data_IF_445106314701
#
_entry.id   IF_445106314701
#
_cell.length_a   1.000
_cell.length_b   1.000
_cell.length_c   1.000
_cell.angle_alpha   90.00
_cell.angle_beta   90.00
_cell.angle_gamma   90.00
#
_symmetry.space_group_name_H-M   'P 1'
#
loop_
_entity.id
_entity.type
_entity.pdbx_description
1 polymer ?
#
# COMPACT_ATOMS: atom_id res chain seq x y z
N UNK A 1 22.19 3.94 16.61
CA UNK A 1 21.15 4.83 15.93
C UNK A 1 20.60 5.84 16.21
N UNK A 2 19.93 6.92 14.79
CA UNK A 2 19.55 8.27 15.64
C UNK A 2 18.27 8.07 16.54
N UNK A 3 18.31 9.05 17.78
CA UNK A 3 17.13 9.20 18.64
C UNK A 3 16.31 10.20 17.90
N UNK A 4 14.98 10.13 18.43
CA UNK A 4 14.02 11.01 17.98
C UNK A 4 13.16 11.44 19.65
N UNK A 5 12.72 11.94 20.21
CA UNK A 5 11.97 12.37 20.92
C UNK A 5 10.12 12.41 20.54
N UNK A 6 9.35 11.60 21.26
CA UNK A 6 8.26 11.69 21.17
C UNK A 6 7.08 12.34 20.84
N UNK A 7 7.61 13.53 21.90
CA UNK A 7 7.29 14.68 21.11
C UNK A 7 7.21 15.49 20.26
N UNK A 8 8.14 14.81 19.55
CA UNK A 8 8.58 15.54 18.17
C UNK A 8 7.77 14.90 16.82
N UNK A 9 6.91 13.99 17.60
CA UNK A 9 6.24 12.97 16.38
C UNK A 9 5.02 13.50 16.11
N UNK A 10 4.35 13.70 15.16
CA UNK A 10 3.41 13.90 14.52
C UNK A 10 2.72 12.41 13.62
N UNK A 11 1.42 12.03 13.92
CA UNK A 11 0.56 11.72 13.21
C UNK A 11 1.05 11.26 11.22
N UNK A 12 1.25 10.13 10.96
CA UNK A 12 1.71 10.60 9.61
C UNK A 12 2.90 9.98 9.32
N UNK A 13 4.08 10.51 10.05
CA UNK A 13 5.44 10.65 9.94
C UNK A 13 5.58 9.23 9.85
N UNK A 14 6.76 9.26 8.45
CA UNK A 14 7.44 7.59 8.29
C UNK A 14 9.02 7.66 8.77
N UNK A 15 9.51 6.91 8.81
CA UNK A 15 11.53 6.87 8.48
C UNK A 15 11.09 5.69 7.41
N UNK A 16 12.71 5.89 6.57
CA UNK A 16 13.06 4.89 5.51
C UNK A 16 13.97 3.53 6.35
N UNK A 17 13.89 3.57 7.38
CA UNK A 17 14.36 2.28 7.92
C UNK A 17 13.28 2.02 9.56
N UNK A 18 13.28 0.68 10.22
CA UNK A 18 12.83 0.53 11.04
C UNK A 18 12.76 1.34 12.27
N UNK A 19 11.66 1.70 12.93
CA UNK A 19 11.37 2.51 14.03
C UNK A 19 11.86 1.66 15.54
N UNK A 20 11.97 1.82 16.24
CA UNK A 20 12.26 1.04 17.77
C UNK A 20 11.85 1.59 19.16
N UNK A 21 11.56 1.30 20.05
CA UNK A 21 11.26 1.79 21.04
C UNK A 21 12.62 1.57 22.30
N UNK A 22 13.20 0.70 21.82
CA UNK A 22 14.50 -0.19 22.46
C UNK A 22 15.04 -1.06 21.29
N UNK A 23 16.26 -1.37 22.17
CA UNK A 23 17.56 -2.28 21.10
C UNK A 23 16.61 -4.16 20.82
N UNK A 24 15.17 -3.91 21.68
CA UNK A 24 14.56 -5.08 21.52
C UNK A 24 13.58 -5.13 20.57
N UNK A 25 12.42 -3.64 20.91
CA UNK A 25 10.94 -3.31 20.64
C UNK A 25 10.81 -2.60 19.41
N UNK A 26 10.51 -3.04 18.29
CA UNK A 26 10.34 -2.69 16.70
C UNK A 26 8.48 -1.38 17.03
N UNK A 27 8.59 -0.68 16.95
CA UNK A 27 7.25 0.11 17.34
C UNK A 27 6.74 0.15 15.57
N UNK A 28 7.45 0.22 14.55
CA UNK A 28 7.12 0.26 12.90
C UNK A 28 8.09 -0.25 12.68
N UNK A 29 7.83 -1.25 11.14
CA UNK A 29 8.53 -1.21 9.90
C UNK A 29 9.08 0.15 9.21
N UNK A 30 9.91 -0.21 8.04
CA UNK A 30 10.53 0.90 7.37
C UNK A 30 9.32 0.95 6.64
N UNK A 31 9.17 2.48 6.21
CA UNK A 31 8.37 3.05 4.98
C UNK A 31 6.70 3.18 5.46
N UNK A 32 6.80 2.36 6.97
CA UNK A 32 5.14 2.66 7.66
C UNK A 32 4.79 3.79 8.33
N UNK A 33 3.87 4.38 8.03
CA UNK A 33 3.58 5.63 8.69
C UNK A 33 3.06 5.68 10.62
N UNK A 34 3.56 6.29 11.14
CA UNK A 34 3.48 6.04 12.73
C UNK A 34 2.21 6.94 13.00
N UNK A 35 1.20 5.89 13.49
CA UNK A 35 -0.37 6.52 13.82
C UNK A 35 -0.41 7.59 14.83
N UNK A 36 -1.30 7.97 14.74
CA UNK A 36 -1.98 8.47 16.27
C UNK A 36 -2.02 8.20 17.25
N UNK A 37 -2.86 6.80 17.35
CA UNK A 37 -2.81 5.53 17.93
C UNK A 37 -1.19 5.14 19.08
N UNK A 38 -0.43 5.09 17.87
CA UNK A 38 0.69 4.58 18.28
C UNK A 38 1.62 5.63 19.15
N UNK A 39 1.51 7.23 19.27
CA UNK A 39 1.96 7.70 19.72
C UNK A 39 1.10 7.94 21.03
N UNK A 40 -0.07 7.75 21.13
CA UNK A 40 -0.52 7.80 22.24
C UNK A 40 -0.41 6.74 23.01
N UNK A 41 0.13 5.48 22.53
CA UNK A 41 0.34 4.12 23.05
C UNK A 41 2.29 4.89 24.03
N UNK A 42 2.92 5.04 23.21
CA UNK A 42 4.36 5.64 23.63
C UNK A 42 3.94 6.71 24.86
N UNK A 43 2.83 7.41 24.72
CA UNK A 43 2.86 8.27 26.15
C UNK A 43 2.44 7.09 27.38
N UNK A 44 1.65 6.83 27.51
CA UNK A 44 1.23 6.41 28.42
C UNK A 44 2.10 5.24 28.67
N UNK A 45 3.26 4.85 27.75
CA UNK A 45 4.05 3.72 28.68
C UNK A 45 5.05 4.20 28.95
N UNK A 46 5.35 5.69 29.00
CA UNK A 46 6.02 6.89 29.39
C UNK A 46 7.52 7.07 28.63
N UNK A 47 7.49 6.48 27.42
CA UNK A 47 8.43 6.36 26.61
C UNK A 47 9.06 7.12 26.15
N UNK A 48 9.91 8.27 26.26
CA UNK A 48 10.35 10.04 25.97
C UNK A 48 11.12 9.36 24.65
N UNK A 49 11.68 8.85 24.12
CA UNK A 49 12.32 8.48 23.04
C UNK A 49 12.13 7.07 22.21
N UNK A 50 12.86 7.50 20.87
CA UNK A 50 12.10 6.14 20.38
C UNK A 50 13.83 6.16 19.19
N UNK A 51 14.15 4.92 18.46
CA UNK A 51 15.64 4.72 18.11
C UNK A 51 15.02 4.84 16.61
N UNK A 52 15.98 4.82 15.44
CA UNK A 52 16.06 4.31 14.09
C UNK A 52 17.36 4.42 13.38
N UNK A 53 17.85 4.11 12.76
CA UNK A 53 18.96 3.94 11.54
C UNK A 53 18.66 4.50 10.89
N UNK A 54 17.45 5.00 10.49
CA UNK A 54 17.11 5.65 9.20
C UNK A 54 16.82 6.91 9.26
N UNK A 55 16.38 8.29 8.03
CA UNK A 55 15.65 9.19 8.20
C UNK A 55 13.98 9.61 8.00
N UNK A 56 13.58 10.97 8.50
CA UNK A 56 12.82 11.03 8.88
C UNK A 56 12.29 11.38 7.25
N UNK A 57 11.38 10.68 6.90
CA UNK A 57 10.79 10.83 5.55
C UNK A 57 9.12 12.26 5.61
N UNK A 58 9.51 13.06 6.06
CA UNK A 58 8.38 14.09 6.45
C UNK A 58 7.49 13.62 5.20
N UNK A 59 6.24 13.77 5.43
CA UNK A 59 4.65 14.04 4.32
C UNK A 59 4.62 15.72 4.60
N UNK A 60 6.05 16.32 4.00
CA UNK A 60 6.36 17.85 3.59
C UNK A 60 6.96 17.96 2.33
N UNK A 61 7.99 16.38 2.32
CA UNK A 61 9.43 15.98 1.49
C UNK A 61 9.26 15.83 0.25
N UNK A 62 7.54 15.09 0.26
CA UNK A 62 7.02 14.55 -1.21
C UNK A 62 6.79 16.13 -2.28
N UNK A 63 6.55 16.93 -1.92
CA UNK A 63 6.92 18.57 -1.88
C UNK A 63 8.25 19.19 -2.19
N UNK A 64 9.46 18.44 -1.38
CA UNK A 64 11.03 19.06 -1.79
C UNK A 64 11.77 17.87 -1.98
N UNK A 65 10.93 17.01 -2.45
CA UNK A 65 12.16 16.32 -3.83
C UNK A 65 11.96 17.04 -4.93
N UNK A 66 11.20 17.89 -4.90
CA UNK A 66 10.81 18.71 -6.57
C UNK A 66 11.90 19.72 -6.57
N UNK A 67 12.75 20.55 -5.35
CA UNK A 67 13.47 21.23 -4.86
C UNK A 67 15.21 21.50 -4.76
N UNK A 68 15.34 19.78 -4.58
CA UNK A 68 16.97 19.76 -4.42
C UNK A 68 17.94 19.35 -5.05
N UNK A 69 16.83 19.12 -6.65
CA UNK A 69 17.41 18.47 -7.99
C UNK A 69 17.76 19.25 -9.17
N UNK A 70 18.17 20.65 -8.66
CA UNK A 70 18.49 21.60 -9.33
C UNK A 70 19.89 21.61 -9.68
N UNK A 71 20.34 20.92 -10.85
CA UNK A 71 21.55 21.34 -11.54
C UNK A 71 22.16 20.35 -12.25
N UNK A 72 22.34 18.62 -11.42
CA UNK A 72 22.92 17.69 -12.25
C UNK A 72 22.30 16.07 -12.70
N UNK A 73 20.70 16.59 -12.64
CA UNK A 73 20.21 15.44 -13.16
C UNK A 73 19.77 15.06 -14.73
N UNK A 74 20.11 13.87 -15.16
CA UNK A 74 20.09 13.79 -16.29
C UNK A 74 18.31 13.69 -17.17
N UNK A 75 17.99 14.24 -17.88
CA UNK A 75 16.77 13.84 -18.75
C UNK A 75 15.86 12.64 -18.19
N UNK A 76 16.70 12.03 -18.36
CA UNK A 76 15.81 10.63 -17.73
C UNK A 76 15.63 10.11 -16.64
N UNK A 77 16.51 10.83 -15.70
CA UNK A 77 16.08 10.93 -14.30
C UNK A 77 14.65 11.61 -13.93
N UNK A 78 14.88 12.84 -14.55
CA UNK A 78 13.72 13.55 -14.44
C UNK A 78 12.29 12.71 -14.80
N UNK A 79 12.28 12.14 -16.05
CA UNK A 79 11.49 11.18 -16.53
C UNK A 79 10.79 10.04 -15.81
N UNK A 80 12.00 9.33 -14.76
CA UNK A 80 11.60 8.30 -14.15
C UNK A 80 11.09 9.00 -12.82
N UNK A 81 11.02 10.21 -12.15
CA UNK A 81 10.30 10.73 -11.17
C UNK A 81 8.79 11.07 -11.62
N UNK A 82 8.80 11.37 -13.14
CA UNK A 82 7.43 12.09 -13.54
C UNK A 82 6.49 10.64 -13.50
N UNK A 83 7.13 9.83 -14.01
CA UNK A 83 6.31 8.58 -14.13
C UNK A 83 5.96 7.73 -12.45
N UNK A 84 7.17 7.97 -11.49
CA UNK A 84 6.80 7.57 -9.97
C UNK A 84 5.39 8.21 -9.61
N UNK A 85 5.88 9.51 -9.76
CA UNK A 85 4.40 10.26 -9.39
C UNK A 85 3.18 10.26 -9.93
N UNK A 86 3.61 9.97 -11.30
CA UNK A 86 1.95 9.36 -11.92
C UNK A 86 1.53 8.52 -11.26
N UNK A 87 2.43 7.63 -11.03
CA UNK A 87 1.82 5.97 -10.40
C UNK A 87 1.04 6.26 -8.76
N UNK A 88 1.58 7.46 -8.38
CA UNK A 88 1.28 7.49 -7.13
C UNK A 88 0.04 8.20 -6.76
N UNK A 89 -0.20 8.68 -7.78
CA UNK A 89 -1.54 9.11 -7.66
C UNK A 89 -2.58 8.17 -8.16
N UNK A 90 -2.39 6.56 -8.87
CA UNK A 90 -3.33 5.55 -8.70
C UNK A 90 -3.16 4.63 -7.43
N UNK A 91 -2.28 5.06 -6.58
CA UNK A 91 -2.25 3.71 -5.40
C UNK A 91 -4.02 4.07 -4.84
N UNK A 92 -4.30 5.48 -4.48
CA UNK A 92 -5.50 5.30 -3.77
C UNK A 92 -6.97 4.32 -4.35
N UNK A 93 -6.99 4.85 -5.84
CA UNK A 93 -8.04 3.39 -6.50
C UNK A 93 -7.09 1.91 -6.57
N UNK A 94 -6.31 1.97 -6.56
CA UNK A 94 -5.81 0.05 -6.55
C UNK A 94 -6.17 0.01 -4.67
N UNK A 95 -6.18 0.72 -3.73
CA UNK A 95 -6.62 0.22 -2.73
C UNK A 95 -7.92 0.14 -2.53
N UNK A 96 -8.99 1.24 -2.99
CA UNK A 96 -10.01 1.18 -3.19
C UNK A 96 -10.55 -0.50 -3.40
N UNK A 97 -10.28 -0.54 -4.77
CA UNK A 97 -10.38 -2.02 -5.60
C UNK A 97 -10.68 -2.88 -5.16
N UNK A 98 -8.93 -2.71 -4.37
CA UNK A 98 -8.31 -4.07 -3.72
C UNK A 98 -9.24 -4.69 -2.22
N UNK A 99 -10.09 -3.49 -1.58
CA UNK A 99 -10.26 -3.48 -0.52
C UNK A 99 -11.67 -4.45 -0.47
N UNK A 100 -12.64 -3.64 -1.93
CA UNK A 100 -13.78 -3.97 -2.05
C UNK A 100 -13.97 -5.55 -2.96
N UNK A 101 -12.98 -5.92 -3.28
CA UNK A 101 -12.73 -7.54 -3.44
C UNK A 101 -12.35 -7.94 -2.99
N UNK A 102 -11.37 -7.89 -1.52
CA UNK A 102 -11.53 -8.33 -0.33
C UNK A 102 -13.00 -8.55 -0.19
N UNK A 103 -13.55 -7.67 0.50
CA UNK A 103 -15.06 -7.38 1.09
C UNK A 103 -16.03 -8.38 0.38
N UNK A 104 -16.38 -7.81 -0.80
CA UNK A 104 -17.22 -9.26 -2.04
C UNK A 104 -16.83 -10.99 -1.54
N UNK A 105 -15.27 -11.12 -2.06
CA UNK A 105 -14.73 -12.18 -1.47
C UNK A 105 -14.85 -12.69 -0.55
N UNK A 106 -14.80 -11.86 0.82
CA UNK A 106 -15.30 -12.29 2.25
C UNK A 106 -16.56 -12.71 2.60
N UNK A 107 -17.34 -11.97 1.97
CA UNK A 107 -18.95 -12.04 2.21
C UNK A 107 -19.26 -13.41 1.53
N UNK A 108 -19.05 -13.54 -0.11
CA UNK A 108 -19.19 -15.27 -0.68
C UNK A 108 -18.56 -15.92 0.51
N UNK A 109 -17.71 -16.04 0.89
CA UNK A 109 -16.68 -16.98 1.85
C UNK A 109 -18.00 -17.37 3.09
N UNK A 110 -18.33 -16.12 3.30
CA UNK A 110 -18.92 -16.39 4.77
C UNK A 110 -20.30 -17.13 3.95
N UNK A 111 -21.33 -16.32 2.67
CA UNK A 111 -22.45 -17.24 2.46
C UNK A 111 -22.20 -18.62 2.43
N UNK A 112 -21.10 -18.85 1.73
CA UNK A 112 -20.88 -20.29 1.39
C UNK A 112 -20.74 -20.94 2.91
N UNK A 113 -20.18 -20.27 3.54
CA UNK A 113 -20.04 -21.36 5.05
C UNK A 113 -21.48 -21.45 5.97
N UNK A 114 -22.23 -20.47 5.60
CA UNK A 114 -23.54 -20.70 5.97
C UNK A 114 -24.40 -21.30 5.60
N UNK A 115 -24.11 -21.87 4.18
CA UNK A 115 -24.98 -22.31 3.25
C UNK A 115 -26.14 -21.48 3.07
N UNK A 116 -25.57 -20.16 3.20
CA UNK A 116 -26.79 -18.64 2.61
C UNK A 116 -26.58 -18.55 0.79
N UNK A 117 -27.45 -18.02 0.37
CA UNK A 117 -27.06 -17.60 -1.57
C UNK A 117 -26.54 -16.49 -1.18
N UNK A 118 -25.86 -16.53 -2.34
CA UNK A 118 -24.90 -15.20 -3.09
C UNK A 118 -25.06 -14.78 -4.32
N UNK A 119 -25.16 -13.33 -3.83
CA UNK A 119 -25.22 -12.96 -5.87
C UNK A 119 -23.80 -13.06 -6.42
N UNK A 120 -23.71 -13.28 -7.93
CA UNK A 120 -22.24 -13.20 -8.16
C UNK A 120 -22.11 -11.78 -9.47
N UNK A 121 -22.86 -11.21 -9.34
CA UNK A 121 -23.25 -10.05 -10.42
C UNK A 121 -21.93 -8.85 -9.90
N UNK A 122 -22.12 -8.51 -8.54
CA UNK A 122 -20.83 -7.96 -7.45
C UNK A 122 -19.84 -8.49 -7.56
N UNK A 123 -19.45 -9.84 -8.04
CA UNK A 123 -18.19 -10.60 -8.27
C UNK A 123 -17.77 -9.71 -9.60
N UNK A 124 -18.54 -10.19 -10.56
CA UNK A 124 -18.06 -9.89 -11.91
C UNK A 124 -17.92 -8.28 -12.20
N UNK A 125 -18.62 -7.37 -11.64
CA UNK A 125 -18.30 -6.13 -11.08
C UNK A 125 -16.95 -6.01 -10.82
N UNK A 126 -16.53 -6.45 -9.92
CA UNK A 126 -15.53 -6.41 -9.21
C UNK A 126 -13.76 -6.85 -9.82
N UNK A 127 -14.37 -7.79 -11.29
CA UNK A 127 -13.25 -8.29 -11.48
C UNK A 127 -13.34 -7.05 -13.21
N UNK A 128 -14.14 -6.68 -13.55
CA UNK A 128 -13.98 -5.54 -14.65
C UNK A 128 -13.30 -4.67 -13.95
N UNK A 129 -13.83 -3.73 -12.83
CA UNK A 129 -13.11 -2.85 -12.37
C UNK A 129 -11.77 -2.73 -11.79
N UNK A 130 -10.78 -4.76 -11.95
CA UNK A 130 -9.66 -4.73 -11.46
C UNK A 130 -8.97 -4.97 -12.72
N UNK A 131 -9.77 -5.66 -14.30
CA UNK A 131 -9.62 -5.18 -15.20
C UNK A 131 -9.09 -3.91 -15.70
N UNK A 132 -9.47 -2.95 -16.01
CA UNK A 132 -10.07 -1.85 -15.80
C UNK A 132 -8.78 -0.81 -15.57
N UNK A 133 -8.48 -1.07 -13.79
CA UNK A 133 -7.10 -0.67 -13.42
C UNK A 133 -5.78 -0.94 -13.82
N UNK A 134 -5.76 -2.09 -14.33
CA UNK A 134 -4.81 -2.67 -14.64
C UNK A 134 -4.66 -2.33 -15.84
N UNK A 135 -5.45 -1.79 -17.13
CA UNK A 135 -5.09 -1.53 -18.45
C UNK A 135 -4.93 -0.15 -18.73
N UNK A 136 -5.43 0.70 -17.86
CA UNK A 136 -5.17 1.73 -17.23
C UNK A 136 -3.52 2.42 -16.51
N UNK A 137 -3.01 1.64 -15.88
CA UNK A 137 -1.66 1.78 -15.59
C UNK A 137 -1.08 0.11 -15.46
N UNK A 138 -0.34 -0.47 -16.29
CA UNK A 138 0.38 -1.91 -16.45
C UNK A 138 1.25 -1.80 -15.16
N UNK A 139 1.34 -0.47 -14.28
CA UNK A 139 2.83 -0.98 -13.41
C UNK A 139 2.10 -0.74 -11.99
N UNK A 140 0.50 -0.80 -11.82
CA UNK A 140 -0.17 -0.41 -10.67
C UNK A 140 0.32 -1.81 -9.73
N UNK A 141 0.88 -2.36 -11.07
CA UNK A 141 0.98 -4.10 -9.35
C UNK A 141 2.22 -4.03 -9.27
N UNK A 142 3.13 -2.90 -9.03
CA UNK A 142 4.64 -2.79 -8.11
C UNK A 142 3.82 -2.24 -6.28
N UNK A 143 2.47 -1.84 -6.57
CA UNK A 143 1.69 -1.01 -5.07
C UNK A 143 1.11 -2.60 -4.65
N UNK A 144 1.17 -3.82 -5.18
CA UNK A 144 0.44 -4.89 -4.81
C UNK A 144 1.21 -5.37 -3.04
N UNK A 145 2.66 -5.84 -3.55
CA UNK A 145 3.10 -6.05 -2.66
C UNK A 145 3.05 -5.56 -0.80
N UNK A 146 3.08 -3.89 -1.02
CA UNK A 146 3.03 -3.04 -0.33
C UNK A 146 1.36 -2.95 0.59
N UNK A 147 0.16 -3.94 0.40
CA UNK A 147 -1.40 -3.96 0.78
C UNK A 147 -0.64 -4.28 2.10
N UNK A 148 -1.78 -3.57 3.15
CA UNK A 148 -2.04 -4.69 4.38
C UNK A 148 -2.73 -6.05 4.03
N UNK A 149 -2.06 -7.17 4.83
CA UNK A 149 -3.00 -8.58 4.37
C UNK A 149 -3.68 -8.55 5.51
N UNK A 150 -3.83 -7.71 6.92
CA UNK A 150 -5.07 -8.11 7.52
C UNK A 150 -4.83 -9.02 8.72
N UNK A 151 -5.99 -9.57 8.99
CA UNK A 151 -6.86 -10.74 9.68
C UNK A 151 -7.17 -11.73 8.70
N UNK A 152 -7.31 -11.20 7.68
CA UNK A 152 -7.86 -12.21 6.36
C UNK A 152 -7.02 -12.37 5.42
N UNK A 153 -5.94 -12.96 5.86
CA UNK A 153 -4.54 -13.45 5.21
C UNK A 153 -5.30 -13.71 3.69
N UNK A 154 -6.04 -15.20 3.65
CA UNK A 154 -6.38 -16.37 2.53
C UNK A 154 -6.92 -14.89 1.90
N UNK A 155 -8.35 -14.13 1.81
CA UNK A 155 -9.06 -13.82 1.05
C UNK A 155 -7.90 -12.37 0.88
N UNK A 156 -7.10 -11.77 1.05
CA UNK A 156 -6.10 -10.63 0.50
C UNK A 156 -5.76 -11.38 -0.46
N UNK A 157 -4.67 -12.56 -0.01
CA UNK A 157 -3.97 -13.20 -1.00
C UNK A 157 -4.66 -13.90 -2.41
N UNK A 158 -5.81 -14.37 -2.32
CA UNK A 158 -6.24 -14.56 -3.09
C UNK A 158 -6.72 -13.71 -4.28
N UNK A 159 -6.89 -12.16 -3.67
CA UNK A 159 -7.49 -11.13 -4.76
C UNK A 159 -6.12 -10.93 -5.16
N UNK A 160 -4.81 -10.80 -4.46
CA UNK A 160 -3.51 -10.61 -5.18
C UNK A 160 -3.09 -11.19 -6.74
N UNK A 161 -3.63 -12.80 -5.82
CA UNK A 161 -3.06 -13.58 -6.61
C UNK A 161 -4.29 -13.26 -8.24
N UNK A 162 -4.81 -13.06 -7.82
CA UNK A 162 -6.09 -12.53 -9.14
C UNK A 162 -5.40 -11.51 -9.90
N UNK A 163 -5.07 -10.24 -9.08
CA UNK A 163 -4.81 -9.11 -9.98
C UNK A 163 -3.17 -9.56 -10.99
N UNK A 164 -2.14 -10.58 -10.37
CA UNK A 164 -1.07 -11.06 -10.75
C UNK A 164 -1.40 -12.44 -12.06
N UNK A 165 -2.72 -13.05 -12.31
CA UNK A 165 -3.30 -14.03 -13.21
C UNK A 165 -3.64 -12.95 -14.20
N UNK A 166 -4.80 -11.85 -13.87
CA UNK A 166 -5.14 -10.84 -14.85
C UNK A 166 -3.90 -9.95 -15.62
N UNK A 167 -3.07 -9.64 -14.54
CA UNK A 167 -1.83 -8.90 -15.63
C UNK A 167 -1.30 -10.17 -16.63
N UNK A 168 -0.62 -11.39 -16.07
CA UNK A 168 -0.18 -12.52 -16.54
C UNK A 168 -0.97 -12.40 -18.12
N UNK A 169 -2.12 -12.85 -18.02
CA UNK A 169 -4.01 -12.72 -18.88
C UNK A 169 -3.19 -11.78 -19.96
N UNK A 170 -3.57 -10.63 -19.79
CA UNK A 170 -3.37 -9.33 -21.16
C UNK A 170 -1.83 -9.12 -21.51
N UNK A 171 -0.81 -9.91 -20.53
CA UNK A 171 0.44 -9.67 -21.31
C UNK A 171 0.32 -10.54 -22.45
N UNK A 172 -0.37 -12.22 -22.41
CA UNK A 172 -0.76 -12.93 -23.11
C UNK A 172 -1.42 -12.90 -24.07
N UNK A 173 -2.13 -11.65 -24.30
CA UNK A 173 -3.14 -11.09 -24.97
C UNK A 173 -4.36 -11.62 -25.47
N UNK A 174 -4.96 -12.20 -23.88
CA UNK A 174 -5.88 -13.12 -23.93
C UNK A 174 -7.28 -11.85 -23.86
N UNK A 175 -8.43 -12.35 -24.86
CA UNK A 175 -9.61 -10.97 -25.00
C UNK A 175 -10.43 -11.54 -23.58
N UNK A 176 -10.73 -9.98 -23.35
CA UNK A 176 -11.40 -10.05 -22.04
C UNK A 176 -12.50 -10.80 -21.42
N UNK A 177 -13.24 -11.22 -22.59
CA UNK A 177 -13.99 -12.55 -22.37
C UNK A 177 -13.30 -13.58 -21.60
N UNK A 178 -12.30 -14.10 -21.76
CA UNK A 178 -11.48 -15.32 -21.59
C UNK A 178 -10.68 -14.54 -20.34
N UNK A 179 -10.76 -13.66 -19.74
CA UNK A 179 -10.36 -13.04 -18.64
C UNK A 179 -11.52 -12.46 -17.13
N UNK A 180 -12.45 -12.67 -17.77
CA UNK A 180 -13.76 -12.52 -16.91
C UNK A 180 -14.10 -14.13 -16.35
#
# INVERSE_FOLDING_TARGET
MKKYLVEELRPGMRFDKPVYIDSNNMLVGANVTIKESDIKRLMKWGISEIETAGSLVSSESDIKFTQKIDASVSMDAKKIIDRYTSLLSHRKALNDVHREACRIVGDIYGAIKNDEMFALDSLENTVKNIIKLIEENNNIFLFLYGLEEGKAYYVAHSVNVTFYALLIGIGLKYPTEKLR
#
